data_IF_816781175019
#
_entry.id   IF_816781175019
#
_cell.length_a   1.000
_cell.length_b   1.000
_cell.length_c   1.000
_cell.angle_alpha   90.00
_cell.angle_beta   90.00
_cell.angle_gamma   90.00
#
_symmetry.space_group_name_H-M   'P 1'
#
loop_
_entity.id
_entity.type
_entity.pdbx_description
1 polymer ?
#
# COMPACT_ATOMS: atom_id res chain seq x y z
N UNK A 1 1.93 -28.42 -6.94
CA UNK A 1 2.62 -27.57 -8.06
C UNK A 1 2.71 -26.02 -7.79
N UNK A 2 2.87 -25.34 -6.82
CA UNK A 2 1.96 -23.96 -6.95
C UNK A 2 3.67 -23.19 -6.20
N UNK A 3 5.19 -23.66 -6.55
CA UNK A 3 6.30 -22.84 -6.25
C UNK A 3 6.84 -22.33 -7.72
N UNK A 4 6.24 -21.38 -8.59
CA UNK A 4 6.63 -20.61 -9.25
C UNK A 4 6.18 -19.50 -9.84
N UNK A 5 5.44 -18.43 -9.00
CA UNK A 5 4.94 -17.26 -9.26
C UNK A 5 5.35 -15.96 -9.03
N UNK A 6 6.71 -16.13 -8.08
CA UNK A 6 7.12 -14.90 -7.40
C UNK A 6 8.43 -14.25 -8.10
N UNK A 7 8.65 -14.92 -9.53
CA UNK A 7 9.95 -14.73 -10.07
C UNK A 7 10.09 -13.65 -11.17
N UNK A 8 8.72 -12.45 -10.68
CA UNK A 8 8.94 -11.35 -12.40
C UNK A 8 9.07 -10.21 -11.68
N UNK A 9 8.79 -10.22 -10.21
CA UNK A 9 9.15 -8.42 -10.40
C UNK A 9 10.76 -8.20 -8.94
N UNK A 10 11.56 -9.00 -9.50
CA UNK A 10 12.88 -8.58 -8.98
C UNK A 10 14.04 -7.90 -9.84
N UNK A 11 13.56 -7.66 -10.99
CA UNK A 11 14.46 -7.20 -11.88
C UNK A 11 14.65 -5.82 -11.95
N UNK A 12 13.74 -5.06 -11.51
CA UNK A 12 13.67 -3.07 -11.33
C UNK A 12 14.21 -2.54 -9.99
N UNK A 13 14.54 -3.34 -9.00
CA UNK A 13 14.63 -2.95 -7.98
C UNK A 13 16.82 -3.01 -7.48
N UNK A 14 17.33 -1.89 -7.86
CA UNK A 14 18.64 -2.00 -7.91
C UNK A 14 19.23 -2.15 -6.31
N UNK A 15 18.69 -2.59 -5.61
CA UNK A 15 19.08 -2.54 -4.19
C UNK A 15 18.51 -3.94 -3.49
N UNK A 16 19.03 -4.80 -2.90
CA UNK A 16 18.34 -6.19 -2.34
C UNK A 16 17.82 -5.30 -0.86
N UNK A 17 18.91 -4.35 -0.23
CA UNK A 17 19.05 -4.06 1.25
C UNK A 17 17.54 -3.56 1.66
N UNK A 18 16.92 -2.65 0.73
CA UNK A 18 15.91 -1.55 1.38
C UNK A 18 14.76 -2.33 1.05
N UNK A 19 14.45 -3.55 0.23
CA UNK A 19 12.79 -4.37 0.18
C UNK A 19 12.96 -5.10 1.38
N UNK A 20 14.26 -5.89 2.11
CA UNK A 20 14.60 -6.42 3.39
C UNK A 20 14.10 -5.35 4.50
N UNK A 21 14.95 -3.94 4.67
CA UNK A 21 14.47 -3.36 5.77
C UNK A 21 12.60 -2.75 5.47
N UNK A 22 12.52 -2.75 4.50
CA UNK A 22 11.06 -2.13 4.53
C UNK A 22 10.18 -2.87 4.77
N UNK A 23 10.22 -4.42 4.21
CA UNK A 23 9.50 -5.46 4.70
C UNK A 23 9.65 -6.02 6.54
N UNK A 24 10.65 -5.79 7.05
CA UNK A 24 11.34 -5.60 8.34
C UNK A 24 10.49 -3.94 9.34
N UNK A 25 10.35 -3.14 8.67
CA UNK A 25 9.44 -2.10 9.31
C UNK A 25 7.80 -2.47 8.88
N UNK A 26 7.39 -2.69 7.98
CA UNK A 26 6.26 -2.94 8.56
C UNK A 26 5.85 -4.29 9.37
N UNK A 27 6.86 -5.18 9.09
CA UNK A 27 6.22 -6.48 10.10
C UNK A 27 6.50 -6.38 10.93
N UNK A 28 7.39 -5.13 11.39
CA UNK A 28 7.54 -4.53 13.14
C UNK A 28 6.22 -3.56 13.52
N UNK A 29 5.28 -3.45 12.64
CA UNK A 29 4.60 -2.40 12.93
C UNK A 29 2.89 -2.95 13.23
N UNK A 30 3.07 -4.39 12.44
CA UNK A 30 1.91 -5.60 12.39
C UNK A 30 2.09 -6.20 13.80
N UNK A 31 3.32 -6.25 14.47
CA UNK A 31 3.52 -7.31 15.30
C UNK A 31 3.35 -6.44 16.43
N UNK A 32 2.91 -5.39 16.56
CA UNK A 32 2.34 -4.06 17.81
C UNK A 32 1.34 -4.31 18.18
N UNK A 33 0.52 -5.36 17.56
CA UNK A 33 -1.09 -5.85 17.63
C UNK A 33 -0.99 -6.89 18.57
N UNK A 34 -0.23 -7.97 18.97
CA UNK A 34 0.09 -8.87 19.80
C UNK A 34 -0.22 -8.77 22.04
N UNK A 35 0.06 -7.49 21.82
CA UNK A 35 0.38 -6.73 23.19
C UNK A 35 -0.35 -6.01 23.87
N UNK A 36 -1.63 -6.67 24.54
CA UNK A 36 -2.87 -5.74 25.42
C UNK A 36 -2.63 -4.91 26.13
N UNK A 37 -1.01 -3.92 26.14
CA UNK A 37 -1.15 -2.89 27.68
C UNK A 37 -0.95 -1.75 26.79
N UNK A 38 -2.20 -0.78 26.77
CA UNK A 38 -2.03 1.10 26.98
C UNK A 38 -1.20 1.64 26.09
N UNK A 39 -1.58 2.57 24.87
CA UNK A 39 -1.27 3.87 24.48
C UNK A 39 -0.52 3.37 23.07
N UNK A 40 -0.72 3.42 22.31
CA UNK A 40 -0.34 3.21 20.52
C UNK A 40 0.28 4.54 20.41
N UNK A 41 1.69 4.52 20.05
CA UNK A 41 2.46 5.42 20.11
C UNK A 41 1.91 6.23 18.42
N UNK A 42 1.11 5.54 17.21
CA UNK A 42 0.45 5.76 16.43
C UNK A 42 -1.18 6.86 16.55
N UNK A 43 -1.23 6.54 17.48
CA UNK A 43 -3.23 6.71 17.53
C UNK A 43 -2.99 8.39 17.42
N UNK A 44 -3.84 9.06 16.46
CA UNK A 44 -3.83 10.26 15.42
C UNK A 44 -2.59 11.09 15.09
N UNK A 45 -1.69 10.04 14.68
CA UNK A 45 -1.10 10.72 13.19
C UNK A 45 -1.47 10.47 12.38
N UNK A 46 -1.41 11.52 11.22
CA UNK A 46 -1.40 11.27 9.56
C UNK A 46 -0.32 10.41 9.24
N UNK A 47 -0.71 9.54 8.43
CA UNK A 47 0.23 8.44 7.65
C UNK A 47 1.26 9.84 7.20
N UNK A 48 1.53 10.52 6.38
CA UNK A 48 2.88 11.41 6.34
C UNK A 48 3.80 11.71 7.55
N UNK A 49 2.94 11.64 8.61
CA UNK A 49 3.84 11.57 10.16
C UNK A 49 4.66 10.50 10.43
N UNK A 50 3.42 8.98 10.11
CA UNK A 50 4.55 7.88 10.45
C UNK A 50 5.69 7.32 9.81
N UNK A 51 5.47 7.65 8.28
CA UNK A 51 6.24 7.48 6.81
C UNK A 51 7.66 8.25 7.57
N UNK A 52 7.62 9.39 8.08
CA UNK A 52 9.05 10.41 8.29
C UNK A 52 9.36 9.63 9.63
N UNK A 53 8.89 8.73 10.52
CA UNK A 53 9.04 8.59 11.70
C UNK A 53 9.93 7.29 11.49
N UNK A 54 9.37 5.86 10.21
CA UNK A 54 10.21 5.01 10.09
C UNK A 54 11.59 5.99 9.48
N UNK A 55 11.42 6.59 8.62
CA UNK A 55 13.03 7.01 7.60
C UNK A 55 13.53 7.59 8.64
N UNK A 56 13.12 8.59 9.67
CA UNK A 56 14.55 9.19 10.96
C UNK A 56 15.54 8.19 11.52
N UNK A 57 14.58 6.54 11.39
CA UNK A 57 15.85 5.51 12.06
C UNK A 57 16.49 5.24 10.73
N UNK A 58 16.49 4.98 9.85
CA UNK A 58 17.47 4.72 8.38
C UNK A 58 18.35 5.54 8.06
N UNK A 59 18.06 6.96 8.12
CA UNK A 59 19.15 8.28 7.81
C UNK A 59 20.73 8.08 8.53
N UNK A 60 20.81 6.99 9.96
CA UNK A 60 21.82 7.33 10.43
C UNK A 60 22.87 6.36 10.52
N UNK A 61 22.94 5.57 9.23
CA UNK A 61 23.70 4.23 8.96
C UNK A 61 24.83 4.31 7.71
N UNK A 62 24.76 6.13 7.28
CA UNK A 62 25.70 5.35 6.26
C UNK A 62 26.87 6.52 5.63
N UNK A 63 27.97 7.03 6.22
CA UNK A 63 29.06 7.89 5.88
C UNK A 63 30.40 7.00 5.53
N UNK A 64 30.77 7.39 4.65
CA UNK A 64 32.50 6.86 4.17
C UNK A 64 32.51 6.71 2.62
N UNK A 65 33.69 7.64 1.98
CA UNK A 65 33.91 7.99 0.27
C UNK A 65 35.35 8.21 -0.23
N UNK A 66 35.20 8.67 -1.79
CA UNK A 66 36.32 8.56 -2.05
C UNK A 66 35.98 9.37 -3.47
N UNK A 67 36.90 9.76 -4.80
CA UNK A 67 36.73 10.42 -6.31
C UNK A 67 35.63 9.77 -7.27
N UNK A 68 35.82 8.37 -7.32
CA UNK A 68 34.99 7.65 -8.02
C UNK A 68 33.39 7.31 -6.54
N UNK A 69 33.81 7.25 -5.89
CA UNK A 69 32.60 7.92 -4.84
C UNK A 69 31.64 9.17 -4.85
N UNK A 70 32.67 10.36 -5.65
CA UNK A 70 31.97 11.16 -5.79
C UNK A 70 31.08 11.06 -7.39
N UNK A 71 31.31 10.80 -8.40
CA UNK A 71 30.05 10.62 -9.10
C UNK A 71 29.16 9.42 -9.25
N UNK A 72 29.41 8.29 -7.66
CA UNK A 72 28.19 7.75 -7.44
C UNK A 72 27.53 8.15 -6.29
N UNK A 73 28.29 9.31 -5.82
CA UNK A 73 27.61 10.07 -4.46
C UNK A 73 26.84 11.04 -5.34
N UNK A 74 26.84 11.61 -6.86
CA UNK A 74 25.95 12.79 -7.03
C UNK A 74 25.00 11.70 -8.12
N UNK A 75 25.59 10.73 -7.84
CA UNK A 75 24.27 9.70 -8.83
C UNK A 75 23.41 9.05 -7.83
N UNK A 76 24.52 8.63 -6.16
CA UNK A 76 23.19 8.44 -4.90
C UNK A 76 22.84 9.61 -4.53
N UNK A 77 23.54 11.10 -4.88
CA UNK A 77 22.03 11.86 -4.01
C UNK A 77 20.91 11.96 -5.03
N UNK A 78 21.01 12.02 -6.89
CA UNK A 78 20.02 11.99 -7.21
C UNK A 78 18.96 10.77 -7.30
N UNK A 79 19.42 10.09 -7.19
CA UNK A 79 18.31 8.65 -7.20
C UNK A 79 17.82 8.79 -5.48
N UNK A 80 18.37 9.02 -4.21
CA UNK A 80 17.97 9.21 -3.09
C UNK A 80 16.49 10.87 -3.51
N UNK A 81 17.23 11.37 -4.04
CA UNK A 81 15.95 12.54 -4.41
C UNK A 81 15.10 12.11 -5.18
N UNK A 82 14.75 11.64 -6.27
CA UNK A 82 14.26 10.86 -7.12
C UNK A 82 13.07 9.55 -6.14
N UNK A 83 13.65 9.08 -5.36
CA UNK A 83 12.93 8.28 -4.45
C UNK A 83 12.15 8.75 -3.73
N UNK A 84 12.68 10.16 -2.86
CA UNK A 84 12.26 10.70 -2.07
C UNK A 84 10.74 11.42 -2.48
N UNK A 85 10.88 11.92 -3.65
CA UNK A 85 9.70 12.34 -4.82
C UNK A 85 8.77 11.36 -4.97
N UNK A 86 9.61 10.11 -5.25
CA UNK A 86 8.16 9.02 -5.44
C UNK A 86 7.38 8.98 -4.53
N UNK A 87 8.23 8.75 -3.29
CA UNK A 87 7.69 7.98 -1.65
C UNK A 87 6.74 9.70 -1.57
N UNK A 88 6.56 10.66 -1.41
CA UNK A 88 6.14 11.58 -1.47
C UNK A 88 5.10 12.07 -2.51
N UNK A 89 4.75 11.83 -3.82
CA UNK A 89 3.88 11.79 -4.56
C UNK A 89 2.43 10.44 -4.39
N UNK A 90 3.51 9.09 -4.09
CA UNK A 90 2.39 8.19 -3.54
C UNK A 90 1.77 8.80 -1.95
N UNK A 91 2.30 9.35 -0.90
CA UNK A 91 1.59 9.94 0.03
C UNK A 91 0.67 10.61 -0.27
N UNK A 92 1.17 11.55 -0.98
CA UNK A 92 0.03 12.76 -1.53
C UNK A 92 -1.17 11.97 -2.19
N UNK A 93 -0.85 11.48 -2.89
CA UNK A 93 -1.71 10.68 -3.94
C UNK A 93 -2.82 9.89 -2.89
N UNK A 94 -2.55 9.28 -1.60
CA UNK A 94 -2.71 8.01 -1.13
C UNK A 94 -3.89 9.23 0.18
N UNK A 95 -3.03 10.41 0.27
CA UNK A 95 -3.92 11.33 1.84
C UNK A 95 -4.77 12.39 0.91
N UNK A 96 -4.24 13.10 0.07
CA UNK A 96 -5.04 13.97 -0.63
C UNK A 96 -5.48 13.46 -2.30
N UNK A 97 -5.44 12.66 -2.53
CA UNK A 97 -6.21 12.27 -3.99
C UNK A 97 -5.12 12.82 -4.89
N UNK A 98 -5.37 12.53 -6.84
CA UNK A 98 -4.88 13.18 -7.68
C UNK A 98 -4.85 14.72 -8.11
N UNK A 99 -5.57 15.60 -7.39
CA UNK A 99 -5.57 17.20 -7.24
C UNK A 99 -4.14 17.64 -7.01
N UNK A 100 -3.71 16.52 -5.44
CA UNK A 100 -2.87 17.11 -5.12
C UNK A 100 -1.20 17.05 -5.69
N UNK A 101 -1.09 16.67 -6.59
CA UNK A 101 -0.19 15.81 -7.31
C UNK A 101 0.77 16.75 -8.25
N UNK A 102 1.45 17.56 -7.98
CA UNK A 102 1.87 18.88 -8.59
C UNK A 102 3.30 18.58 -8.65
N UNK A 103 4.75 19.07 -9.67
CA UNK A 103 5.73 19.33 -9.23
C UNK A 103 6.16 20.28 -7.97
N UNK A 104 5.27 21.03 -7.96
CA UNK A 104 5.79 22.00 -6.35
C UNK A 104 5.24 21.61 -5.32
N UNK A 105 4.23 20.78 -5.36
CA UNK A 105 3.95 20.10 -4.28
C UNK A 105 4.49 18.39 -3.62
N UNK A 106 4.59 18.56 -4.81
CA UNK A 106 5.80 16.95 -4.72
C UNK A 106 7.18 17.07 -4.01
N UNK A 107 7.48 18.23 -5.00
CA UNK A 107 8.97 18.95 -4.71
C UNK A 107 9.42 19.22 -2.99
N UNK A 108 8.15 20.02 -2.47
CA UNK A 108 8.48 20.76 -1.67
C UNK A 108 7.92 19.89 -0.16
N UNK A 109 7.05 18.67 -0.69
CA UNK A 109 7.01 17.59 0.25
C UNK A 109 8.09 16.60 0.57
N UNK A 110 9.04 16.43 -0.50
CA UNK A 110 10.26 15.93 -0.48
C UNK A 110 11.06 16.21 0.46
N UNK A 111 11.06 17.32 -0.03
CA UNK A 111 11.61 18.44 0.55
C UNK A 111 13.26 18.53 -0.23
N UNK A 112 13.14 18.72 -1.47
CA UNK A 112 14.12 18.77 -2.45
C UNK A 112 14.03 20.26 -2.93
N UNK A 113 15.31 20.92 -4.16
CA UNK A 113 14.68 21.56 -4.93
C UNK A 113 13.55 21.53 -6.03
N UNK A 114 12.05 22.80 -5.94
CA UNK A 114 11.40 22.79 -7.09
C UNK A 114 12.29 22.38 -7.99
N UNK A 115 13.29 22.98 -8.70
CA UNK A 115 13.22 22.33 -10.29
C UNK A 115 14.25 21.15 -10.53
N UNK A 116 14.12 20.21 -9.48
CA UNK A 116 14.59 18.50 -9.51
C UNK A 116 13.18 18.21 -10.16
N UNK A 117 11.90 18.26 -9.55
CA UNK A 117 11.13 17.38 -10.20
C UNK A 117 11.15 17.48 -11.33
N UNK A 118 11.13 18.94 -11.87
CA UNK A 118 10.89 18.87 -13.83
C UNK A 118 11.65 18.09 -14.39
N UNK A 119 13.08 17.80 -13.47
CA UNK A 119 13.83 16.69 -14.53
C UNK A 119 13.74 15.36 -14.32
N UNK A 120 13.05 14.92 -13.27
CA UNK A 120 12.86 13.60 -13.12
C UNK A 120 11.60 13.50 -13.57
N UNK A 121 10.54 14.33 -13.56
CA UNK A 121 9.16 14.17 -14.00
C UNK A 121 8.91 15.28 -15.02
N UNK A 122 9.29 15.00 -16.25
CA UNK A 122 8.97 15.81 -17.28
C UNK A 122 7.40 16.31 -17.57
N UNK A 123 6.45 15.30 -17.32
CA UNK A 123 5.57 16.10 -17.71
C UNK A 123 4.10 15.47 -16.51
N UNK A 124 3.03 16.56 -16.21
CA UNK A 124 2.52 15.72 -15.43
C UNK A 124 1.44 14.00 -15.10
N UNK A 125 1.27 13.94 -16.45
CA UNK A 125 0.91 12.55 -16.28
C UNK A 125 1.69 11.18 -16.09
N UNK A 126 3.26 11.41 -16.43
CA UNK A 126 4.15 10.43 -16.25
C UNK A 126 4.63 10.95 -14.04
N UNK A 127 4.36 12.04 -13.69
CA UNK A 127 4.06 12.34 -12.21
C UNK A 127 3.01 11.76 -11.65
N UNK A 128 2.06 11.46 -11.76
CA UNK A 128 0.97 10.78 -11.71
C UNK A 128 0.96 9.06 -12.06
N UNK A 129 1.30 8.73 -13.13
CA UNK A 129 1.53 7.56 -13.19
C UNK A 129 2.56 6.84 -12.47
N UNK A 130 3.42 7.53 -11.91
CA UNK A 130 4.66 7.53 -11.03
C UNK A 130 4.06 7.12 -9.73
N UNK A 131 3.15 7.97 -9.30
CA UNK A 131 2.70 8.37 -8.02
C UNK A 131 1.95 6.87 -7.34
N UNK A 132 0.89 6.92 -8.84
CA UNK A 132 0.10 5.93 -8.91
C UNK A 132 0.64 4.44 -8.36
N UNK A 133 1.82 4.27 -9.16
CA UNK A 133 2.80 2.81 -9.22
C UNK A 133 3.01 2.66 -7.85
N UNK A 134 3.88 4.18 -6.93
CA UNK A 134 4.73 3.86 -5.87
C UNK A 134 3.25 3.38 -5.24
N UNK A 135 2.33 4.18 -5.42
CA UNK A 135 0.88 3.58 -4.28
C UNK A 135 0.48 2.41 -4.22
N UNK A 136 0.83 1.92 -5.33
CA UNK A 136 0.05 0.16 -5.69
C UNK A 136 0.96 -0.57 -5.04
N UNK A 137 2.38 -0.23 -5.14
CA UNK A 137 3.61 -0.78 -5.21
C UNK A 137 3.45 -1.58 -3.83
N UNK A 138 3.27 -0.44 -2.56
CA UNK A 138 3.20 -0.18 -1.25
C UNK A 138 1.97 -0.91 -0.49
N UNK A 139 0.81 -0.85 -1.70
CA UNK A 139 -0.34 -1.18 -1.12
C UNK A 139 0.08 -3.02 -0.88
N UNK A 140 0.82 -3.55 -1.95
CA UNK A 140 0.73 -4.74 -2.34
C UNK A 140 1.85 -5.30 -1.38
N UNK A 141 2.79 -4.30 -0.89
CA UNK A 141 3.83 -5.24 -0.31
C UNK A 141 2.87 -4.79 1.04
N UNK A 142 2.22 -4.29 1.47
CA UNK A 142 1.55 -4.30 2.86
C UNK A 142 0.42 -5.16 2.90
N UNK A 143 -0.45 -5.25 1.81
CA UNK A 143 -1.23 -6.43 1.75
C UNK A 143 -0.73 -7.90 1.88
N UNK A 144 0.50 -8.24 1.32
CA UNK A 144 1.34 -9.26 1.39
C UNK A 144 1.98 -9.48 3.17
N UNK A 145 2.63 -8.24 3.54
CA UNK A 145 3.04 -8.56 4.69
C UNK A 145 1.45 -8.50 6.09
N UNK A 146 0.53 -8.22 5.63
CA UNK A 146 -0.71 -8.64 6.24
C UNK A 146 -1.00 -9.78 6.53
N UNK A 147 -1.27 -10.39 5.18
CA UNK A 147 -1.63 -11.48 5.16
C UNK A 147 -0.37 -12.61 5.85
N UNK A 148 1.00 -12.53 5.94
CA UNK A 148 1.52 -13.34 6.17
C UNK A 148 1.58 -13.39 7.80
N UNK A 149 1.44 -11.95 8.59
CA UNK A 149 1.86 -12.15 9.72
C UNK A 149 0.32 -12.54 10.65
N UNK A 150 -0.54 -12.87 9.98
CA UNK A 150 -1.70 -13.46 10.55
C UNK A 150 -1.52 -14.90 10.94
N UNK A 151 -2.29 -15.26 12.40
CA UNK A 151 -2.09 -16.52 12.70
C UNK A 151 -3.11 -17.54 11.75
N UNK A 152 -2.12 -18.67 11.50
CA UNK A 152 -3.02 -20.14 11.32
C UNK A 152 -4.75 -20.10 12.26
N UNK A 153 -5.42 -20.03 11.78
CA UNK A 153 -6.65 -20.60 12.72
C UNK A 153 -8.06 -20.70 12.23
N UNK A 154 -8.55 -21.13 12.45
CA UNK A 154 -10.15 -21.06 11.65
C UNK A 154 -10.89 -19.55 12.44
N UNK A 155 -11.21 -18.90 11.64
CA UNK A 155 -12.10 -17.42 12.09
C UNK A 155 -13.34 -17.59 11.85
N UNK A 156 -13.95 -16.63 12.34
CA UNK A 156 -15.63 -16.85 12.15
C UNK A 156 -15.76 -15.81 10.72
N UNK A 157 -17.00 -15.80 9.93
CA UNK A 157 -16.88 -15.36 9.03
C UNK A 157 -16.81 -13.54 8.32
N UNK A 158 -17.28 -12.96 9.47
CA UNK A 158 -17.51 -11.73 9.90
C UNK A 158 -15.75 -11.35 9.78
N UNK A 159 -15.21 -12.01 11.10
CA UNK A 159 -13.82 -11.83 11.10
C UNK A 159 -13.25 -11.67 10.29
N UNK A 160 -13.13 -13.49 9.63
CA UNK A 160 -12.69 -12.96 7.78
C UNK A 160 -12.38 -12.20 6.79
N UNK A 161 -14.00 -11.60 6.40
CA UNK A 161 -14.25 -10.47 6.11
C UNK A 161 -13.78 -9.26 6.48
N UNK A 162 -13.68 -8.87 8.01
CA UNK A 162 -12.36 -7.55 8.41
C UNK A 162 -11.07 -8.14 8.00
N UNK A 163 -10.29 -8.71 8.02
CA UNK A 163 -8.97 -9.19 7.80
C UNK A 163 -8.80 -9.21 5.66
N UNK A 164 -10.24 -9.47 5.55
CA UNK A 164 -10.02 -9.15 3.77
C UNK A 164 -9.95 -7.57 3.39
N UNK A 165 -10.95 -7.45 4.06
CA UNK A 165 -10.86 -5.71 3.35
C UNK A 165 -9.65 -5.18 4.23
N UNK A 166 -9.18 -5.14 5.86
CA UNK A 166 -7.57 -4.59 5.73
C UNK A 166 -6.49 -5.08 4.84
N UNK A 167 -6.33 -6.23 4.52
CA UNK A 167 -5.51 -6.87 3.56
C UNK A 167 -5.56 -6.25 2.20
N UNK A 168 -7.23 -5.82 1.92
CA UNK A 168 -6.92 -5.34 0.49
C UNK A 168 -6.98 -3.99 0.01
N UNK A 169 -7.24 -2.87 1.21
CA UNK A 169 -7.00 -1.55 1.59
C UNK A 169 -5.66 -0.98 2.36
N UNK A 170 -4.58 -2.38 2.26
CA UNK A 170 -3.53 -1.78 3.58
C UNK A 170 -2.74 -0.86 2.48
N UNK A 171 -1.94 0.01 3.65
CA UNK A 171 -1.67 -0.48 4.95
C UNK A 171 -2.43 -0.14 5.77
N UNK A 172 -3.97 0.89 5.31
CA UNK A 172 -4.75 1.48 6.27
C UNK A 172 -6.33 1.52 5.82
N UNK A 173 -7.18 1.28 6.52
CA UNK A 173 -8.77 1.37 6.02
C UNK A 173 -9.20 1.67 7.50
N UNK A 174 -10.30 2.94 6.56
CA UNK A 174 -11.32 3.00 7.58
C UNK A 174 -12.23 3.73 7.12
N UNK A 175 -13.28 4.11 7.24
CA UNK A 175 -15.05 4.70 7.08
C UNK A 175 -14.93 5.29 6.40
N UNK A 176 -13.36 6.34 5.61
CA UNK A 176 -13.87 6.98 4.58
C UNK A 176 -13.17 6.36 3.18
N UNK A 177 -13.05 4.66 3.43
CA UNK A 177 -12.30 4.20 2.13
C UNK A 177 -13.06 4.15 0.75
N UNK A 178 -14.63 4.23 0.94
CA UNK A 178 -15.24 4.53 -0.44
C UNK A 178 -14.77 5.51 -0.90
N UNK A 179 -14.38 6.89 -0.56
CA UNK A 179 -14.40 8.12 -1.20
C UNK A 179 -12.88 8.38 -1.27
N UNK A 180 -12.17 8.06 -0.61
CA UNK A 180 -10.80 8.17 0.30
C UNK A 180 -9.82 7.15 -0.57
N UNK A 181 -10.07 5.98 -1.31
CA UNK A 181 -9.50 4.80 -1.97
C UNK A 181 -10.44 4.14 -3.30
N UNK A 182 -11.47 3.33 -3.36
CA UNK A 182 -12.29 3.01 -4.30
C UNK A 182 -13.11 3.76 -5.37
N UNK A 183 -12.75 5.15 -5.01
CA UNK A 183 -13.34 6.00 -5.93
C UNK A 183 -12.64 6.78 -6.52
N UNK A 184 -11.17 6.99 -6.38
CA UNK A 184 -9.69 7.42 -7.34
C UNK A 184 -9.24 5.80 -8.12
N UNK A 185 -9.44 4.84 -7.60
CA UNK A 185 -9.35 3.19 -8.12
C UNK A 185 -9.92 3.26 -9.21
N UNK A 186 -11.62 3.76 -9.28
CA UNK A 186 -12.11 3.45 -9.97
C UNK A 186 -12.10 4.57 -11.30
N UNK A 187 -11.70 5.64 -11.15
CA UNK A 187 -11.05 6.68 -11.94
C UNK A 187 -9.40 6.15 -12.49
N UNK A 188 -8.88 5.65 -12.12
CA UNK A 188 -7.44 5.10 -12.43
C UNK A 188 -7.53 4.20 -13.45
N UNK A 189 -8.66 3.06 -12.99
CA UNK A 189 -8.85 2.04 -13.75
C UNK A 189 -9.59 2.13 -15.52
N UNK A 190 -10.02 3.47 -15.44
CA UNK A 190 -10.67 4.36 -16.76
C UNK A 190 -9.89 4.67 -17.28
N UNK A 191 -9.19 5.27 -16.60
CA UNK A 191 -7.86 6.20 -17.55
C UNK A 191 -7.02 5.31 -18.28
N UNK A 192 -6.99 5.18 -19.98
CA UNK A 192 -5.83 4.41 -20.61
C UNK A 192 -4.30 3.93 -20.09
N UNK A 193 -3.81 5.60 -19.74
CA UNK A 193 -2.55 5.45 -19.30
C UNK A 193 -2.16 4.82 -17.24
N UNK A 194 -3.06 4.52 -16.67
CA UNK A 194 -3.39 4.11 -15.13
C UNK A 194 -3.70 2.78 -15.39
N UNK A 195 -4.86 2.13 -16.24
CA UNK A 195 -5.27 1.45 -15.80
C UNK A 195 -4.55 0.32 -16.43
N UNK A 196 -3.07 0.09 -17.20
CA UNK A 196 -2.33 -1.25 -17.00
C UNK A 196 -1.71 -0.87 -16.00
N UNK A 197 -1.04 -0.19 -14.82
CA UNK A 197 -0.24 -0.14 -13.82
C UNK A 197 -1.55 -0.70 -12.25
N UNK A 198 -2.92 -0.44 -12.72
CA UNK A 198 -3.93 -0.95 -11.76
C UNK A 198 -3.96 -2.55 -11.87
N UNK A 199 -3.66 -2.94 -13.76
CA UNK A 199 -3.99 -4.65 -14.11
C UNK A 199 -3.09 -5.22 -13.13
N UNK A 200 -1.35 -4.66 -13.36
CA UNK A 200 -0.39 -5.38 -13.11
C UNK A 200 -0.67 -5.54 -11.54
N UNK A 201 -0.89 -5.01 -10.76
CA UNK A 201 -0.87 -5.27 -9.41
C UNK A 201 -1.90 -6.00 -8.73
N UNK A 202 -3.03 -6.15 -9.73
CA UNK A 202 -4.02 -6.93 -9.08
C UNK A 202 -3.67 -8.55 -8.63
N UNK A 203 -3.18 -8.92 -10.05
CA UNK A 203 -2.59 -10.81 -9.38
C UNK A 203 -2.15 -10.44 -7.65
N UNK A 204 -1.17 -9.69 -7.56
CA UNK A 204 -0.60 -10.17 -6.21
C UNK A 204 -1.62 -9.37 -4.92
N UNK A 205 -2.35 -8.43 -5.25
CA UNK A 205 -3.60 -8.56 -4.24
C UNK A 205 -4.50 -9.70 -4.62
N UNK A 206 -4.57 -10.26 -5.30
CA UNK A 206 -5.26 -11.44 -5.21
C UNK A 206 -4.74 -12.64 -4.00
N UNK A 207 -3.72 -12.50 -4.76
CA UNK A 207 -2.51 -14.04 -3.80
C UNK A 207 -2.91 -13.21 -2.26
N UNK A 208 -2.55 -12.12 -1.78
CA UNK A 208 -2.64 -12.04 -0.41
C UNK A 208 -4.01 -12.16 0.11
N UNK A 209 -4.93 -12.19 -0.55
CA UNK A 209 -6.40 -12.19 0.29
C UNK A 209 -6.70 -14.15 0.32
N UNK A 210 -5.82 -14.54 -0.86
CA UNK A 210 -5.97 -16.13 -0.78
C UNK A 210 -4.99 -16.47 0.43
N UNK A 211 -4.31 -15.89 1.01
CA UNK A 211 -3.35 -16.04 2.09
C UNK A 211 -3.75 -15.70 3.22
N UNK A 212 -5.00 -14.94 3.10
CA UNK A 212 -5.80 -14.48 4.43
C UNK A 212 -6.90 -15.57 4.63
N UNK A 213 -7.83 -16.13 3.13
CA UNK A 213 -8.40 -16.90 3.47
C UNK A 213 -7.95 -18.35 3.83
N UNK A 214 -6.66 -18.93 3.26
CA UNK A 214 -6.16 -20.10 4.12
C UNK A 214 -5.58 -19.66 5.27
N UNK A 215 -5.08 -19.20 5.79
CA UNK A 215 -4.89 -19.02 7.49
C UNK A 215 -5.75 -18.39 8.06
N UNK A 216 -7.46 -18.49 7.68
CA UNK A 216 -8.59 -18.18 8.57
C UNK A 216 -9.48 -19.62 8.71
N UNK A 217 -8.85 -20.76 7.54
CA UNK A 217 -9.53 -21.78 7.78
C UNK A 217 -10.39 -22.03 6.51
N UNK A 218 -10.44 -20.90 5.50
CA UNK A 218 -11.32 -20.70 4.65
C UNK A 218 -10.95 -21.30 2.96
N UNK A 219 -9.92 -22.25 2.87
CA UNK A 219 -9.51 -22.80 1.95
C UNK A 219 -10.50 -23.26 0.74
N UNK A 220 -11.64 -23.39 1.39
CA UNK A 220 -13.03 -24.30 0.58
C UNK A 220 -12.90 -22.35 -0.41
N UNK A 221 -12.79 -21.13 0.15
CA UNK A 221 -13.15 -20.36 -1.55
C UNK A 221 -12.26 -19.98 -2.65
N UNK A 222 -12.46 -20.76 -3.43
CA UNK A 222 -12.07 -20.60 -4.65
C UNK A 222 -12.21 -19.91 -5.74
N UNK A 223 -13.15 -19.22 -5.84
CA UNK A 223 -13.10 -17.69 -6.46
C UNK A 223 -12.79 -16.19 -5.67
N UNK A 224 -11.71 -16.27 -5.57
CA UNK A 224 -10.72 -15.15 -5.07
C UNK A 224 -10.80 -13.94 -5.49
N UNK A 225 -11.41 -13.98 -7.06
CA UNK A 225 -11.53 -12.65 -7.81
C UNK A 225 -12.99 -11.82 -7.69
N UNK A 226 -13.69 -12.99 -7.50
CA UNK A 226 -15.05 -12.86 -7.16
C UNK A 226 -15.32 -12.46 -5.76
N UNK A 227 -14.80 -12.63 -4.78
CA UNK A 227 -14.63 -12.40 -3.50
C UNK A 227 -14.05 -10.89 -3.67
N UNK A 228 -13.15 -10.61 -4.23
CA UNK A 228 -12.78 -9.55 -4.15
C UNK A 228 -13.49 -8.06 -4.46
N UNK A 229 -14.07 -8.54 -5.74
CA UNK A 229 -15.44 -7.73 -6.36
C UNK A 229 -16.45 -7.23 -5.14
N UNK A 230 -17.11 -8.60 -4.50
CA UNK A 230 -18.06 -8.25 -3.65
C UNK A 230 -17.26 -7.71 -2.08
N UNK A 231 -16.03 -7.46 -1.67
CA UNK A 231 -15.57 -6.94 -0.84
C UNK A 231 -15.48 -5.08 -1.44
N UNK A 232 -15.15 -5.09 -2.84
CA UNK A 232 -15.21 -3.64 -3.03
C UNK A 232 -16.65 -3.27 -3.74
N UNK A 233 -18.17 -3.88 -3.43
CA UNK A 233 -19.34 -3.95 -3.96
C UNK A 233 -20.18 -3.60 -2.12
N UNK A 234 -19.35 -4.11 -1.42
CA UNK A 234 -20.00 -3.98 -0.02
C UNK A 234 -19.42 -3.25 0.85
N UNK A 235 -18.48 -2.43 0.40
CA UNK A 235 -17.79 -1.63 1.04
C UNK A 235 -18.52 0.13 0.27
N UNK A 236 -18.63 0.08 -0.95
CA UNK A 236 -19.63 0.73 -1.84
C UNK A 236 -21.01 1.02 -1.05
N UNK A 237 -21.49 -0.42 -0.91
CA UNK A 237 -23.11 -0.26 -0.52
C UNK A 237 -23.23 0.02 0.83
N UNK A 238 -22.14 -0.38 1.86
CA UNK A 238 -22.31 0.28 3.77
C UNK A 238 -21.95 1.63 3.75
N UNK A 239 -21.09 2.38 2.82
CA UNK A 239 -20.83 3.67 2.82
C UNK A 239 -22.16 4.35 1.57
N UNK A 240 -23.01 3.78 1.44
CA UNK A 240 -24.07 4.64 0.74
C UNK A 240 -25.55 5.43 2.47
N UNK A 241 -25.03 4.55 3.66
CA UNK A 241 -25.40 4.43 4.63
C UNK A 241 -25.08 5.53 5.27
N UNK A 242 -24.96 5.79 6.80
CA UNK A 242 -24.50 6.88 7.69
C UNK A 242 -22.77 6.40 7.54
N UNK A 243 -22.30 7.73 7.66
CA UNK A 243 -20.50 7.56 7.90
C UNK A 243 -19.85 6.81 8.54
N UNK A 244 -20.20 6.38 9.51
CA UNK A 244 -19.52 5.96 10.77
C UNK A 244 -20.02 4.08 10.29
N UNK A 245 -18.71 3.17 10.98
CA UNK A 245 -19.57 1.96 10.63
C UNK A 245 -19.05 1.24 9.63
N UNK A 246 -18.62 1.83 8.69
CA UNK A 246 -18.72 1.43 6.86
C UNK A 246 -17.88 0.05 7.09
N UNK A 247 -16.63 0.10 7.39
CA UNK A 247 -16.13 -1.15 7.64
C UNK A 247 -16.79 -2.65 8.15
N UNK A 248 -17.12 -2.08 9.15
CA UNK A 248 -18.26 -2.96 10.35
C UNK A 248 -19.36 -3.64 9.24
N UNK A 249 -20.17 -3.10 8.50
CA UNK A 249 -21.30 -3.22 7.54
C UNK A 249 -20.78 -4.14 6.21
N UNK A 250 -19.30 -3.31 5.89
CA UNK A 250 -19.21 -3.89 4.40
C UNK A 250 -18.89 -5.31 5.04
N UNK A 251 -18.11 -5.68 6.36
CA UNK A 251 -17.68 -6.98 6.97
C UNK A 251 -19.00 -8.28 7.12
N UNK A 252 -20.00 -7.66 7.82
CA UNK A 252 -21.35 -7.79 7.51
C UNK A 252 -21.78 -8.61 6.76
N UNK A 253 -21.70 -8.00 5.60
CA UNK A 253 -22.09 -8.54 4.16
C UNK A 253 -21.76 -9.65 3.52
N UNK A 254 -20.08 -9.20 3.28
CA UNK A 254 -18.75 -10.05 3.19
C UNK A 254 -19.29 -11.41 3.94
N UNK A 255 -19.11 -11.01 5.04
CA UNK A 255 -18.96 -12.45 5.90
C UNK A 255 -20.69 -13.41 5.87
N UNK A 256 -22.03 -12.64 5.23
CA UNK A 256 -22.83 -13.32 5.27
C UNK A 256 -22.82 -14.23 3.74
N UNK A 257 -22.01 -13.73 2.88
CA UNK A 257 -21.86 -14.32 1.44
C UNK A 257 -20.63 -15.78 2.18
N UNK A 258 -19.51 -14.98 2.70
CA UNK A 258 -18.81 -16.54 3.39
C UNK A 258 -19.47 -17.47 4.01
N UNK A 259 -20.70 -17.05 5.04
CA UNK A 259 -21.59 -18.34 5.50
C UNK A 259 -22.26 -19.29 4.62
N UNK A 260 -22.77 -18.67 3.07
CA UNK A 260 -22.81 -19.47 2.39
C UNK A 260 -22.24 -20.05 1.52
N UNK A 261 -20.98 -20.05 1.01
CA UNK A 261 -19.82 -20.29 0.15
C UNK A 261 -19.69 -21.61 0.55
#
# INVERSE_FOLDING_TARGET
>A
MIVLYVGISAQSMTSPSLASEFTSIISSAVRCRDHGTSRKPYAGMNYSSRVQHARRLVVVAGEGGGRDGERAMVQGRGVDRQQRMIDAAATLLIDEGFDAITHRRVADAAGVPRGSASYYFPTRAGLIATAVRAAEDLRLASATAYAEALPERRRASRETARELIATAFAPHVDDTVAVARLDPMTVALRDPELAPIMREHRPGILAALGVVLERSGRGDVTDIDLLAHLVDAALITAASGPAEGVIDRAADLVGRFLDHY
#
